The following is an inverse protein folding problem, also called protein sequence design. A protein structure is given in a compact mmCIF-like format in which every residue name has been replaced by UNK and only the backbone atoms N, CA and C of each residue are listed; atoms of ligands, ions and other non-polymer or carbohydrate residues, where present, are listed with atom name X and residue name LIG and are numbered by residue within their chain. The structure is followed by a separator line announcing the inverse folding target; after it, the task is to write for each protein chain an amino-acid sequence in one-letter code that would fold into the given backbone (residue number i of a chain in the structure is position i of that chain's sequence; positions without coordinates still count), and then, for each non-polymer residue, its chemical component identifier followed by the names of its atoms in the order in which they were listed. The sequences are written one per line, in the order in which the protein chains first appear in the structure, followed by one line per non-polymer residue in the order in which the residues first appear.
data_IF_784481719633
#
_entry.id   IF_784481719633
#
_cell.length_a   1.000
_cell.length_b   1.000
_cell.length_c   1.000
_cell.angle_alpha   90.00
_cell.angle_beta   90.00
_cell.angle_gamma   90.00
#
_symmetry.space_group_name_H-M   'P 1'
#
loop_
_entity.id
_entity.type
_entity.pdbx_description
1 polymer ?
#
# COMPACT_ATOMS: atom_id res chain seq x y z
N UNK A 1 -22.99 33.97 18.85
CA UNK A 1 -21.92 33.31 19.87
C UNK A 1 -21.33 32.22 19.13
N UNK A 2 -20.08 32.04 19.38
CA UNK A 2 -19.27 30.67 19.31
C UNK A 2 -19.40 30.16 18.09
N UNK A 3 -18.85 29.76 17.07
CA UNK A 3 -18.12 28.80 16.53
C UNK A 3 -16.91 29.68 15.43
N UNK A 4 -15.67 29.82 16.20
CA UNK A 4 -14.57 30.44 15.71
C UNK A 4 -13.53 29.02 15.67
N UNK A 5 -12.89 28.91 14.71
CA UNK A 5 -11.36 28.18 15.17
C UNK A 5 -11.75 26.91 14.38
N UNK A 6 -10.55 26.58 13.72
CA UNK A 6 -10.34 25.40 13.35
C UNK A 6 -9.73 25.21 11.62
N UNK A 7 -10.15 26.23 11.15
CA UNK A 7 -10.12 26.28 9.47
C UNK A 7 -8.53 26.81 8.80
N UNK A 8 -7.44 26.90 10.33
CA UNK A 8 -6.28 27.20 9.30
C UNK A 8 -5.26 26.83 10.11
N UNK A 9 -5.11 25.36 10.16
CA UNK A 9 -3.30 24.54 10.05
C UNK A 9 -2.98 24.15 9.24
N UNK A 10 -3.77 23.46 8.14
CA UNK A 10 -3.01 22.68 7.20
C UNK A 10 -3.24 23.74 5.83
N UNK A 11 -1.89 23.59 5.37
CA UNK A 11 -1.66 24.79 4.27
C UNK A 11 -2.66 24.18 3.13
N UNK A 12 -3.08 25.01 2.34
CA UNK A 12 -3.79 24.83 0.90
C UNK A 12 -2.68 24.95 0.04
N UNK A 13 -2.16 23.35 -0.60
CA UNK A 13 -0.98 23.06 -1.82
C UNK A 13 -1.65 21.62 -2.20
N UNK A 14 -2.28 20.79 -1.33
CA UNK A 14 -2.38 19.19 -1.55
C UNK A 14 -3.51 18.29 -1.77
N UNK A 15 -4.56 19.25 -1.55
CA UNK A 15 -6.19 18.36 -0.69
C UNK A 15 -6.64 17.42 -1.91
N UNK A 16 -5.83 17.34 -3.19
CA UNK A 16 -6.49 16.65 -4.09
C UNK A 16 -5.79 15.03 -3.84
N UNK A 17 -4.77 14.82 -3.62
CA UNK A 17 -3.97 13.18 -3.10
C UNK A 17 -4.19 12.86 -1.84
N UNK A 18 -4.37 13.88 -1.02
CA UNK A 18 -4.60 13.24 0.50
C UNK A 18 -5.89 12.73 1.32
N UNK A 19 -7.02 13.08 0.28
CA UNK A 19 -8.66 12.53 0.08
C UNK A 19 -8.56 11.25 0.15
N UNK A 20 -7.65 10.42 -0.82
CA UNK A 20 -7.57 8.89 -1.25
C UNK A 20 -7.58 8.22 -0.09
N UNK A 21 -6.23 8.75 0.38
CA UNK A 21 -5.44 7.84 1.41
C UNK A 21 -6.44 7.69 2.94
N UNK A 22 -6.91 9.22 3.26
CA UNK A 22 -7.02 9.20 4.61
C UNK A 22 -8.19 8.02 5.10
N UNK A 23 -9.30 8.09 4.24
CA UNK A 23 -9.81 6.81 4.89
C UNK A 23 -9.25 5.25 5.20
N UNK A 24 -8.85 4.81 4.29
CA UNK A 24 -7.85 3.11 4.47
C UNK A 24 -7.13 3.46 4.81
N UNK A 25 -6.48 4.30 5.88
CA UNK A 25 -5.19 4.75 6.54
C UNK A 25 -6.02 4.50 8.09
N UNK A 26 -7.29 5.38 8.17
CA UNK A 26 -7.99 5.47 9.33
C UNK A 26 -8.34 4.22 9.98
N UNK A 27 -8.87 3.58 8.71
CA UNK A 27 -9.37 2.03 8.85
C UNK A 27 -8.54 0.92 9.25
N UNK A 28 -7.28 0.94 8.93
CA UNK A 28 -5.97 0.37 9.03
C UNK A 28 -5.59 0.87 10.65
N UNK A 29 -5.44 2.38 10.66
CA UNK A 29 -5.12 2.71 12.08
C UNK A 29 -6.63 2.41 13.57
N UNK A 30 -7.50 2.11 13.43
CA UNK A 30 -8.63 1.50 13.84
C UNK A 30 -8.52 -0.10 14.11
N UNK A 31 -8.56 -0.99 13.20
CA UNK A 31 -8.01 -2.07 13.15
C UNK A 31 -7.23 -2.86 13.91
N UNK A 32 -5.72 -1.71 13.99
CA UNK A 32 -4.43 -2.29 14.77
C UNK A 32 -5.18 -1.73 16.30
N UNK A 33 -5.54 -0.70 16.53
CA UNK A 33 -5.62 -0.79 17.66
C UNK A 33 -7.26 -1.33 18.72
N UNK A 34 -7.88 -1.86 18.09
CA UNK A 34 -8.60 -3.15 18.18
C UNK A 34 -8.16 -4.42 18.52
N UNK A 35 -7.02 -4.91 17.48
CA UNK A 35 -6.38 -6.09 18.01
C UNK A 35 -5.25 -6.11 19.00
N UNK A 36 -4.42 -4.24 19.47
CA UNK A 36 -3.88 -4.43 20.59
C UNK A 36 -4.93 -4.53 22.06
N UNK A 37 -6.19 -3.76 21.64
CA UNK A 37 -7.17 -4.42 23.14
C UNK A 37 -7.26 -5.49 23.29
N UNK A 38 -7.32 -6.23 22.42
CA UNK A 38 -7.59 -8.32 22.36
C UNK A 38 -6.41 -8.45 22.65
N UNK A 39 -5.58 -7.95 22.92
CA UNK A 39 -3.94 -8.91 23.27
C UNK A 39 -3.24 -9.44 22.07
N UNK A 40 -3.79 -9.00 20.63
CA UNK A 40 -3.43 -9.72 19.39
C UNK A 40 -2.51 -8.46 19.15
N UNK A 41 -0.80 -9.05 18.68
CA UNK A 41 0.24 -8.46 18.19
C UNK A 41 -0.36 -7.80 16.63
N UNK A 42 -0.51 -6.99 16.07
CA UNK A 42 -0.72 -6.61 15.09
C UNK A 42 0.66 -7.16 14.29
N UNK A 43 0.38 -8.01 13.21
CA UNK A 43 1.50 -8.70 12.48
C UNK A 43 1.78 -6.76 11.59
N UNK A 44 3.11 -6.52 11.74
CA UNK A 44 3.34 -5.21 11.08
C UNK A 44 3.58 -6.46 9.39
N UNK A 45 3.43 -5.57 8.17
CA UNK A 45 3.12 -6.58 6.76
C UNK A 45 5.16 -5.69 6.66
N UNK A 46 6.06 -6.84 6.66
CA UNK A 46 7.44 -7.50 6.28
C UNK A 46 7.58 -6.88 4.89
N UNK A 47 7.92 -5.55 4.97
CA UNK A 47 8.40 -5.67 3.10
C UNK A 47 10.06 -5.28 3.26
N UNK A 48 10.29 -6.49 2.99
CA UNK A 48 11.89 -6.52 3.13
C UNK A 48 12.65 -6.44 1.75
N UNK A 49 13.58 -5.36 1.97
CA UNK A 49 14.16 -4.81 0.59
C UNK A 49 15.33 -5.67 -0.21
N UNK A 50 14.80 -6.54 -0.92
CA UNK A 50 16.08 -7.68 -2.18
C UNK A 50 17.09 -6.70 -2.92
N UNK A 51 18.26 -7.00 -2.54
CA UNK A 51 18.98 -6.18 -3.40
C UNK A 51 20.07 -7.38 -3.78
N UNK A 52 19.75 -8.02 -5.10
CA UNK A 52 20.33 -8.48 -5.65
C UNK A 52 21.33 -8.31 -7.00
N UNK A 53 22.33 -8.35 -7.32
CA UNK A 53 23.41 -8.26 -8.13
C UNK A 53 22.98 -9.13 -9.78
N UNK A 54 22.08 -9.02 -9.97
CA UNK A 54 20.97 -9.10 -11.36
C UNK A 54 20.09 -8.56 -11.67
N UNK A 55 20.08 -8.36 -13.06
CA UNK A 55 18.79 -7.54 -13.65
C UNK A 55 17.73 -8.44 -13.54
N UNK A 56 16.72 -8.03 -12.81
CA UNK A 56 15.34 -9.04 -12.55
C UNK A 56 14.29 -8.27 -12.91
N UNK A 57 13.80 -8.31 -14.31
CA UNK A 57 12.66 -7.34 -15.02
C UNK A 57 12.08 -8.23 -15.75
N UNK A 58 10.87 -8.47 -16.30
CA UNK A 58 9.68 -8.44 -17.42
C UNK A 58 10.40 -8.05 -18.62
N UNK A 59 10.63 -8.41 -19.18
CA UNK A 59 11.25 -8.20 -20.68
C UNK A 59 10.32 -7.77 -21.31
N UNK A 60 10.55 -6.49 -22.17
CA UNK A 60 9.67 -6.54 -23.09
C UNK A 60 9.30 -7.12 -24.25
N UNK A 61 10.83 -8.14 -24.73
CA UNK A 61 10.72 -9.08 -25.50
C UNK A 61 9.75 -10.19 -25.66
N UNK A 62 9.26 -10.67 -23.90
CA UNK A 62 8.93 -11.51 -23.38
C UNK A 62 7.08 -10.98 -23.65
N UNK A 63 7.02 -10.19 -22.59
CA UNK A 63 5.63 -9.37 -22.78
C UNK A 63 5.39 -7.77 -23.51
N UNK A 64 5.42 -7.89 -24.74
CA UNK A 64 5.16 -6.65 -25.22
C UNK A 64 4.39 -4.96 -24.65
N UNK A 65 3.02 -6.28 -24.69
CA UNK A 65 1.92 -5.14 -23.95
C UNK A 65 2.54 -4.98 -22.90
N UNK A 66 2.23 -3.14 -22.70
CA UNK A 66 2.46 -2.60 -21.02
C UNK A 66 1.59 -3.14 -19.99
N UNK A 67 0.17 -3.14 -20.29
CA UNK A 67 -0.46 -3.02 -19.74
C UNK A 67 -0.76 -4.61 -19.11
N UNK A 68 -0.39 -5.53 -19.73
CA UNK A 68 -0.04 -6.89 -18.93
C UNK A 68 0.88 -7.24 -18.62
N UNK A 69 1.99 -6.20 -18.67
CA UNK A 69 2.98 -6.08 -18.03
C UNK A 69 3.06 -5.57 -16.58
N UNK A 70 2.51 -4.44 -16.75
CA UNK A 70 2.33 -4.05 -15.08
C UNK A 70 0.98 -4.88 -14.56
N UNK A 71 0.09 -5.70 -15.42
CA UNK A 71 -0.67 -6.81 -14.33
C UNK A 71 -0.04 -7.79 -13.98
N UNK A 72 1.06 -8.45 -14.19
CA UNK A 72 1.50 -9.31 -13.95
C UNK A 72 2.67 -8.76 -12.62
N UNK A 73 3.28 -7.67 -12.90
CA UNK A 73 4.22 -6.48 -11.87
C UNK A 73 3.05 -7.09 -10.73
N UNK A 74 1.56 -6.47 -11.08
CA UNK A 74 0.58 -6.49 -9.81
C UNK A 74 0.22 -7.49 -9.15
N UNK A 75 0.26 -8.87 -9.73
CA UNK A 75 -0.52 -10.12 -9.36
C UNK A 75 1.08 -10.56 -8.68
N UNK A 76 2.05 -10.23 -9.00
CA UNK A 76 3.30 -11.14 -8.28
C UNK A 76 3.35 -9.94 -7.26
N UNK A 77 3.22 -9.22 -6.97
CA UNK A 77 2.98 -8.48 -5.58
C UNK A 77 2.09 -8.55 -4.64
N UNK A 78 1.03 -9.51 -5.17
CA UNK A 78 -0.04 -9.60 -4.11
C UNK A 78 0.26 -10.82 -3.88
N UNK A 79 1.11 -11.91 -4.29
CA UNK A 79 1.06 -13.41 -3.91
C UNK A 79 2.02 -13.83 -2.50
N UNK A 80 1.14 -14.27 -1.65
CA UNK A 80 1.78 -14.37 -0.32
C UNK A 80 2.30 -15.98 -0.20
N UNK A 81 1.59 -16.89 -0.57
CA UNK A 81 2.05 -18.46 -0.68
C UNK A 81 2.68 -18.55 -2.04
N UNK A 82 3.54 -19.62 -1.78
CA UNK A 82 4.91 -20.05 -3.15
C UNK A 82 3.78 -21.13 -4.00
N UNK A 83 2.39 -21.76 -3.32
CA UNK A 83 1.50 -22.04 -3.95
C UNK A 83 1.62 -21.19 -5.19
N UNK A 84 1.62 -19.80 -5.54
CA UNK A 84 0.50 -18.79 -6.13
C UNK A 84 1.38 -18.61 -7.19
N UNK A 85 2.77 -18.99 -7.11
CA UNK A 85 3.54 -19.07 -7.97
C UNK A 85 3.40 -20.16 -9.37
N UNK A 86 3.27 -21.15 -8.67
CA UNK A 86 2.72 -22.41 -9.63
C UNK A 86 1.82 -22.48 -10.26
N UNK A 87 1.02 -21.84 -10.03
CA UNK A 87 -0.77 -21.70 -10.79
C UNK A 87 -0.16 -20.00 -11.82
#
# INVERSE_FOLDING_TARGET
LKIRGGGTILGASQSGHIAAVGYDMFLKLMENAVAELKGETPLEPLDPEINVRMSAFLSESYIPDIDQRMAAYRRLARMTELKEIAD
#
